data_IF_604649016324
#
_entry.id   IF_604649016324
#
_cell.length_a   1.000
_cell.length_b   1.000
_cell.length_c   1.000
_cell.angle_alpha   90.00
_cell.angle_beta   90.00
_cell.angle_gamma   90.00
#
_symmetry.space_group_name_H-M   'P 1'
#
loop_
_entity.id
_entity.type
_entity.pdbx_description
1 polymer ?
#
# COMPACT_ATOMS: atom_id res chain seq x y z
N UNK A 1 9.76 35.76 -13.03
CA UNK A 1 9.11 34.65 -14.26
C UNK A 1 9.12 33.76 -14.06
N UNK A 2 8.31 32.76 -13.67
CA UNK A 2 8.22 31.01 -13.29
C UNK A 2 8.97 30.41 -14.70
N UNK A 3 9.60 29.61 -14.70
CA UNK A 3 9.42 28.80 -16.27
C UNK A 3 8.09 28.17 -16.19
N UNK A 4 7.73 27.66 -17.45
CA UNK A 4 6.61 26.60 -17.93
C UNK A 4 6.78 25.43 -17.03
N UNK A 5 5.75 24.73 -15.95
CA UNK A 5 5.70 23.82 -15.15
C UNK A 5 6.64 22.56 -16.63
N UNK A 6 6.30 22.67 -17.35
CA UNK A 6 6.40 21.46 -18.75
C UNK A 6 8.45 21.76 -18.88
N UNK A 7 9.02 22.56 -18.29
CA UNK A 7 10.60 22.51 -18.75
C UNK A 7 10.93 21.98 -16.91
N UNK A 8 10.15 21.77 -16.16
CA UNK A 8 10.95 21.40 -15.19
C UNK A 8 11.44 19.90 -15.08
N UNK A 9 12.67 19.87 -14.89
CA UNK A 9 12.89 18.76 -14.79
C UNK A 9 12.61 18.19 -12.96
N UNK A 10 12.34 16.95 -12.82
CA UNK A 10 12.02 16.67 -11.28
C UNK A 10 13.42 15.52 -10.91
N UNK A 11 14.15 16.02 -9.80
CA UNK A 11 15.05 15.02 -9.35
C UNK A 11 14.46 13.43 -8.92
N UNK A 12 14.96 12.38 -8.64
CA UNK A 12 15.07 10.78 -8.31
C UNK A 12 14.46 11.43 -6.65
N UNK A 13 14.84 12.40 -5.89
CA UNK A 13 13.81 12.49 -4.53
C UNK A 13 12.43 13.22 -5.11
N UNK A 14 12.15 14.04 -5.12
CA UNK A 14 11.37 14.77 -6.25
C UNK A 14 10.19 13.75 -6.33
N UNK A 15 10.74 12.99 -7.10
CA UNK A 15 9.39 11.68 -7.84
C UNK A 15 9.53 10.75 -7.12
N UNK A 16 10.08 10.59 -5.98
CA UNK A 16 9.75 9.30 -5.26
C UNK A 16 9.36 9.96 -3.62
N UNK A 17 8.80 11.41 -3.10
CA UNK A 17 8.42 11.99 -2.42
C UNK A 17 6.84 11.93 -3.32
N UNK A 18 6.58 12.40 -4.29
CA UNK A 18 5.35 12.30 -4.75
C UNK A 18 4.77 11.05 -5.29
N UNK A 19 5.59 9.63 -5.74
CA UNK A 19 5.07 8.40 -5.50
C UNK A 19 4.96 7.65 -4.24
N UNK A 20 5.06 8.16 -2.90
CA UNK A 20 5.03 8.11 -1.57
C UNK A 20 5.97 6.55 -1.63
N UNK A 21 7.01 6.65 -2.01
CA UNK A 21 7.95 5.34 -2.11
C UNK A 21 9.24 5.82 -2.06
N UNK A 22 9.80 4.64 -1.13
CA UNK A 22 11.32 5.03 -1.25
C UNK A 22 12.35 5.17 -2.02
N UNK A 23 13.84 5.80 -2.45
CA UNK A 23 14.19 6.20 -3.73
C UNK A 23 14.90 5.02 -4.26
N UNK A 24 15.28 3.97 -3.43
CA UNK A 24 15.93 2.80 -3.77
C UNK A 24 14.24 1.72 -4.40
N UNK A 25 13.82 1.59 -3.90
CA UNK A 25 12.10 1.27 -4.69
C UNK A 25 11.79 1.55 -6.07
N UNK A 26 11.83 3.15 -5.86
CA UNK A 26 11.88 3.58 -7.25
C UNK A 26 12.53 3.16 -8.36
N UNK A 27 14.23 3.32 -8.10
CA UNK A 27 14.97 2.41 -9.03
C UNK A 27 14.33 0.98 -9.56
N UNK A 28 14.31 0.27 -8.00
CA UNK A 28 13.60 -0.96 -8.82
C UNK A 28 12.81 -1.02 -9.81
N UNK A 29 11.65 0.01 -9.45
CA UNK A 29 10.55 -0.05 -10.40
C UNK A 29 10.87 0.58 -12.07
N UNK A 30 11.73 1.59 -11.89
CA UNK A 30 12.38 2.03 -13.21
C UNK A 30 12.86 0.71 -13.88
N UNK A 31 13.92 0.10 -13.08
CA UNK A 31 14.52 -0.97 -13.48
C UNK A 31 14.29 -2.28 -14.74
N UNK A 32 12.82 -2.55 -13.19
CA UNK A 32 12.00 -3.49 -13.89
C UNK A 32 10.62 -3.10 -14.85
N UNK A 33 11.13 -2.08 -15.16
CA UNK A 33 10.31 -0.97 -16.07
C UNK A 33 10.73 -0.85 -17.73
N UNK A 34 12.14 -1.18 -17.38
CA UNK A 34 13.51 -0.81 -18.67
C UNK A 34 13.26 0.69 -18.80
N UNK A 35 12.97 1.54 -18.22
CA UNK A 35 12.93 3.23 -17.96
C UNK A 35 13.78 3.99 -16.95
N UNK A 36 14.77 3.53 -16.91
CA UNK A 36 16.29 4.61 -16.20
C UNK A 36 16.64 5.48 -17.34
N UNK A 37 16.02 6.89 -16.86
CA UNK A 37 16.97 7.62 -17.63
C UNK A 37 18.44 7.88 -17.17
N UNK A 38 19.01 8.47 -18.37
CA UNK A 38 20.84 8.38 -18.40
C UNK A 38 21.42 9.45 -17.13
N UNK A 39 20.38 10.46 -16.75
CA UNK A 39 20.58 11.50 -15.85
C UNK A 39 20.33 11.76 -15.22
N UNK A 40 18.85 10.76 -14.18
CA UNK A 40 18.21 10.32 -13.40
C UNK A 40 17.41 12.00 -13.39
N UNK A 41 17.16 12.22 -14.44
CA UNK A 41 16.05 13.56 -14.43
C UNK A 41 13.95 12.80 -14.86
N UNK A 42 13.82 13.66 -14.53
CA UNK A 42 11.87 13.07 -14.64
C UNK A 42 11.30 13.98 -15.44
N UNK A 43 10.15 13.79 -16.14
CA UNK A 43 8.94 15.12 -16.25
C UNK A 43 7.96 14.64 -15.42
N UNK A 44 6.97 15.46 -15.46
CA UNK A 44 5.73 15.26 -14.53
C UNK A 44 4.60 14.36 -15.29
N UNK A 45 5.05 13.69 -16.63
CA UNK A 45 4.41 12.59 -17.69
C UNK A 45 5.46 11.60 -17.18
N UNK A 46 6.53 10.97 -16.61
CA UNK A 46 7.16 10.17 -16.28
C UNK A 46 6.59 9.56 -14.98
N UNK A 47 5.84 10.70 -14.12
CA UNK A 47 5.79 10.69 -12.84
C UNK A 47 4.17 9.65 -12.65
N UNK A 48 3.63 10.00 -13.75
CA UNK A 48 2.09 9.65 -14.29
C UNK A 48 2.26 8.18 -14.38
N UNK A 49 3.10 7.65 -15.79
CA UNK A 49 3.96 6.83 -15.97
C UNK A 49 4.02 5.61 -14.94
N UNK A 50 5.29 6.14 -14.52
CA UNK A 50 5.45 5.30 -13.30
C UNK A 50 4.65 4.38 -12.60
N UNK A 51 3.86 5.74 -11.68
CA UNK A 51 2.80 5.43 -11.04
C UNK A 51 1.84 3.98 -11.80
N UNK A 52 1.28 4.43 -12.71
CA UNK A 52 0.95 3.44 -13.53
C UNK A 52 1.29 1.75 -13.65
N UNK A 53 2.65 2.13 -14.57
CA UNK A 53 3.18 0.79 -15.18
C UNK A 53 3.87 0.09 -13.52
N UNK A 54 4.22 0.69 -13.08
CA UNK A 54 4.68 0.34 -11.57
C UNK A 54 4.01 0.12 -10.22
N UNK A 55 2.45 -0.13 -10.64
CA UNK A 55 1.21 -0.36 -9.76
C UNK A 55 1.22 0.31 -8.42
N UNK A 56 1.92 1.56 -8.63
CA UNK A 56 1.99 2.34 -7.55
C UNK A 56 0.59 3.40 -7.27
N UNK A 57 -0.28 2.46 -6.33
CA UNK A 57 -1.73 2.88 -5.87
C UNK A 57 -1.80 3.39 -4.38
N UNK A 58 -2.46 4.62 -4.34
CA UNK A 58 -2.82 4.92 -3.16
C UNK A 58 -4.34 4.71 -2.39
N UNK A 59 -4.06 3.65 -2.15
CA UNK A 59 -5.66 3.29 -1.42
C UNK A 59 -6.59 3.96 -0.68
N UNK A 60 -5.96 5.25 0.31
CA UNK A 60 -6.68 5.74 0.98
C UNK A 60 -6.69 7.54 0.68
N UNK A 61 -7.21 7.75 -0.71
CA UNK A 61 -6.99 8.87 -1.11
C UNK A 61 -8.27 8.82 -1.56
N UNK A 62 -8.88 10.03 -1.28
CA UNK A 62 -10.35 10.48 -1.57
C UNK A 62 -11.62 9.89 -0.63
N UNK A 63 -12.13 11.23 0.06
CA UNK A 63 -12.89 10.99 0.97
C UNK A 63 -13.84 9.29 1.14
N UNK A 64 -12.81 8.45 1.51
CA UNK A 64 -13.03 7.20 2.25
C UNK A 64 -12.55 6.90 3.25
N UNK A 65 -13.84 7.33 4.02
CA UNK A 65 -13.94 8.36 4.82
C UNK A 65 -12.77 8.22 6.07
N UNK A 66 -12.37 9.40 6.37
CA UNK A 66 -11.50 9.40 7.87
C UNK A 66 -12.59 8.42 8.44
N UNK A 67 -13.87 8.42 8.79
CA UNK A 67 -14.67 6.80 9.11
C UNK A 67 -14.14 5.50 9.02
N UNK A 68 -13.39 5.05 7.91
CA UNK A 68 -12.85 3.90 8.06
C UNK A 68 -11.75 3.55 8.66
N UNK A 69 -10.88 4.58 8.95
CA UNK A 69 -9.42 4.53 9.61
C UNK A 69 -9.77 5.10 11.18
N UNK A 70 -10.84 6.25 11.05
CA UNK A 70 -10.76 7.17 12.18
C UNK A 70 -11.42 5.76 13.62
N UNK A 71 -10.71 6.12 14.39
CA UNK A 71 -10.91 6.35 15.89
C UNK A 71 -12.12 6.19 16.57
N UNK A 72 -13.06 5.91 15.72
CA UNK A 72 -14.66 5.35 16.48
C UNK A 72 -14.91 4.05 16.97
N UNK A 73 -13.62 3.43 16.04
CA UNK A 73 -13.08 2.12 17.18
C UNK A 73 -12.65 2.33 18.28
N UNK A 74 -13.00 2.13 19.77
CA UNK A 74 -12.30 2.52 20.65
C UNK A 74 -11.05 1.84 21.00
N UNK A 75 -10.67 0.73 19.80
CA UNK A 75 -8.74 0.49 19.85
C UNK A 75 -8.92 0.42 18.55
N UNK A 76 -7.67 1.06 17.99
CA UNK A 76 -7.24 2.19 16.64
C UNK A 76 -7.05 0.60 15.83
N UNK A 77 -6.17 0.23 16.05
CA UNK A 77 -5.34 -1.34 15.26
C UNK A 77 -6.82 -2.03 14.54
N UNK A 78 -7.85 -2.58 15.77
CA UNK A 78 -8.84 -2.86 15.59
C UNK A 78 -9.57 -2.39 13.97
N UNK A 79 -10.02 -1.46 14.21
CA UNK A 79 -10.24 -0.69 12.54
C UNK A 79 -9.46 -0.52 11.69
N UNK A 80 -8.16 -0.44 12.02
CA UNK A 80 -7.02 -0.77 10.95
C UNK A 80 -7.40 -1.98 9.93
N UNK A 81 -7.21 -3.30 11.16
CA UNK A 81 -7.51 -4.53 10.69
C UNK A 81 -8.81 -4.55 9.82
N UNK A 82 -9.96 -3.88 10.15
CA UNK A 82 -10.98 -3.66 9.11
C UNK A 82 -10.69 -3.28 8.05
N UNK A 83 -10.10 -2.09 7.90
CA UNK A 83 -9.89 -1.33 7.34
C UNK A 83 -9.05 -1.68 5.93
N UNK A 84 -7.89 -2.31 6.37
CA UNK A 84 -7.45 -2.95 5.79
C UNK A 84 -7.47 -4.33 4.41
N UNK A 85 -8.49 -5.50 5.53
CA UNK A 85 -8.93 -6.37 5.07
C UNK A 85 -10.06 -5.65 4.24
N UNK A 86 -10.97 -4.69 4.07
CA UNK A 86 -11.95 -3.88 3.33
C UNK A 86 -10.75 -3.69 1.81
N UNK A 87 -10.02 -3.39 1.94
CA UNK A 87 -9.11 -2.87 0.84
C UNK A 87 -8.72 -3.73 -0.02
N UNK A 88 -7.87 -4.61 0.74
CA UNK A 88 -7.89 -6.04 0.18
C UNK A 88 -8.81 -6.69 -0.85
N UNK A 89 -10.00 -6.71 -0.30
CA UNK A 89 -11.35 -7.01 -0.77
C UNK A 89 -12.23 -5.99 -2.35
N UNK A 90 -11.70 -5.16 -1.84
CA UNK A 90 -12.13 -4.00 -2.98
C UNK A 90 -10.97 -3.94 -4.19
N UNK A 91 -9.99 -4.42 -3.96
CA UNK A 91 -8.59 -4.17 -4.86
C UNK A 91 -8.14 -5.82 -5.17
N UNK A 92 -9.63 -6.32 -5.08
CA UNK A 92 -9.73 -8.11 -5.56
C UNK A 92 -8.12 -8.72 -5.48
N UNK A 93 -7.50 -8.42 -4.36
CA UNK A 93 -5.99 -8.82 -4.32
C UNK A 93 -6.51 -10.59 -3.74
N UNK A 94 -6.59 -11.34 -4.47
CA UNK A 94 -6.81 -12.67 -3.72
C UNK A 94 -6.55 -14.21 -4.55
N UNK A 95 -5.87 -14.81 -4.06
CA UNK A 95 -5.24 -15.95 -4.08
C UNK A 95 -4.23 -15.63 -5.48
N UNK A 96 -4.17 -15.87 -7.10
CA UNK A 96 -3.19 -14.95 -7.81
C UNK A 96 -3.26 -14.01 -7.84
N UNK A 97 -4.17 -12.84 -7.85
CA UNK A 97 -4.05 -11.66 -7.95
C UNK A 97 -3.30 -10.79 -7.16
N UNK A 98 -2.24 -9.94 -7.16
CA UNK A 98 -1.05 -9.70 -6.34
C UNK A 98 -1.24 -8.20 -5.89
N UNK A 99 -0.50 -7.74 -4.87
CA UNK A 99 -0.77 -5.84 -5.22
C UNK A 99 0.63 -5.66 -4.58
N UNK A 100 1.48 -4.51 -4.59
CA UNK A 100 2.47 -4.09 -4.04
C UNK A 100 1.96 -3.75 -2.42
N UNK A 101 2.58 -4.42 -1.58
CA UNK A 101 2.74 -4.13 -0.28
C UNK A 101 2.38 -2.96 0.55
N UNK A 102 3.47 -2.04 -0.36
CA UNK A 102 3.27 -0.52 -0.19
C UNK A 102 1.99 -0.21 -0.39
N UNK A 103 1.21 -0.17 -1.53
CA UNK A 103 -0.21 -0.19 -1.38
C UNK A 103 -0.97 0.43 -0.12
N UNK A 104 -0.80 -0.32 0.72
CA UNK A 104 -1.28 -0.57 2.14
C UNK A 104 -1.21 0.43 2.84
N UNK A 105 -0.02 0.82 2.51
CA UNK A 105 0.50 1.66 3.92
C UNK A 105 0.94 2.73 3.14
N UNK A 106 0.91 3.64 1.98
CA UNK A 106 0.98 5.13 0.88
C UNK A 106 0.05 5.79 1.32
N UNK A 107 0.13 6.82 2.00
CA UNK A 107 -0.66 7.97 2.19
C UNK A 107 -1.60 8.11 3.57
N UNK A 108 -1.21 6.94 3.78
CA UNK A 108 -1.47 6.67 5.68
C UNK A 108 -0.64 7.92 6.31
N UNK A 109 -1.55 8.78 7.49
CA UNK A 109 -0.71 9.36 8.46
C UNK A 109 0.54 8.78 9.19
N UNK A 110 1.73 8.74 9.99
CA UNK A 110 2.87 8.38 10.46
C UNK A 110 1.84 7.25 11.79
N UNK A 111 1.27 7.79 12.61
CA UNK A 111 1.06 6.94 13.26
C UNK A 111 0.07 5.57 13.25
N UNK A 112 -1.02 5.66 11.90
CA UNK A 112 -1.75 5.11 11.18
C UNK A 112 -1.08 4.06 10.67
N UNK A 113 0.10 4.61 9.75
CA UNK A 113 1.62 3.42 9.19
C UNK A 113 1.92 2.49 10.50
N UNK A 114 1.92 3.07 11.82
CA UNK A 114 2.21 2.14 12.69
C UNK A 114 1.07 1.07 12.71
N UNK A 115 0.41 1.22 12.94
CA UNK A 115 -1.05 0.37 13.16
C UNK A 115 -1.03 -0.82 11.65
N UNK A 116 -1.21 -0.33 10.81
CA UNK A 116 -0.86 -0.88 9.35
C UNK A 116 -0.32 -1.92 9.53
N UNK A 117 1.35 -1.27 9.64
CA UNK A 117 2.29 -2.31 9.81
C UNK A 117 2.15 -3.88 10.92
N UNK A 118 1.56 -3.09 11.93
CA UNK A 118 1.35 -4.29 13.20
C UNK A 118 0.52 -5.15 12.26
N UNK A 119 -1.08 -5.07 11.95
CA UNK A 119 -1.82 -5.24 11.46
C UNK A 119 -1.11 -6.47 10.29
N UNK A 120 -1.00 -5.75 9.47
CA UNK A 120 0.00 -6.68 8.23
C UNK A 120 0.98 -7.94 8.40
N UNK A 121 1.80 -7.24 9.61
CA UNK A 121 2.87 -7.79 10.19
C UNK A 121 1.80 -9.50 11.07
N UNK A 122 0.88 -9.32 11.33
CA UNK A 122 0.06 -10.14 12.33
C UNK A 122 -0.69 -10.98 10.71
N UNK A 123 -1.35 -10.43 9.95
CA UNK A 123 -2.17 -10.98 8.64
C UNK A 123 -0.81 -11.69 8.00
N UNK A 124 0.22 -11.78 8.10
CA UNK A 124 1.33 -12.40 7.37
C UNK A 124 1.67 -13.71 8.38
N UNK A 125 2.21 -13.47 9.45
CA UNK A 125 2.21 -14.48 10.62
C UNK A 125 1.48 -15.46 10.84
N UNK A 126 -0.16 -14.91 10.80
CA UNK A 126 -0.95 -15.96 11.04
C UNK A 126 -1.90 -16.71 9.44
N UNK A 127 -1.02 -16.23 8.57
CA UNK A 127 -1.13 -16.75 7.16
C UNK A 127 -2.38 -16.50 6.60
N UNK A 128 -2.83 -15.72 6.74
CA UNK A 128 -4.08 -14.71 5.98
C UNK A 128 -3.11 -13.91 4.67
N UNK A 129 -1.95 -13.51 4.51
CA UNK A 129 -1.06 -12.98 3.20
C UNK A 129 -0.52 -14.01 3.06
N UNK A 130 0.11 -14.05 1.80
CA UNK A 130 1.48 -14.59 1.24
C UNK A 130 2.34 -13.68 0.83
N UNK A 131 3.67 -13.35 0.77
CA UNK A 131 4.27 -12.39 -0.47
C UNK A 131 5.14 -12.95 -1.38
N UNK A 132 5.68 -12.04 -2.44
CA UNK A 132 6.16 -12.25 -3.57
C UNK A 132 7.04 -11.53 -3.64
N UNK A 133 8.47 -11.60 -4.19
CA UNK A 133 9.24 -11.00 -4.35
C UNK A 133 9.03 -10.87 -5.82
N UNK A 134 9.35 -9.63 -6.31
CA UNK A 134 9.12 -9.21 -8.19
C UNK A 134 10.43 -8.41 -8.22
N UNK A 135 10.57 -8.19 -9.33
CA UNK A 135 12.04 -7.62 -9.76
C UNK A 135 11.56 -5.63 -9.03
N UNK A 136 9.88 -5.37 -9.02
CA UNK A 136 10.09 -4.21 -8.95
C UNK A 136 9.68 -4.14 -7.27
N UNK A 137 9.00 -4.93 -6.22
CA UNK A 137 9.20 -4.64 -4.94
C UNK A 137 8.55 -5.63 -3.98
N UNK A 138 8.12 -5.78 -3.02
CA UNK A 138 7.38 -7.21 -2.03
C UNK A 138 6.31 -6.53 -2.70
N UNK A 139 5.43 -7.88 -3.14
CA UNK A 139 3.89 -7.88 -3.50
C UNK A 139 2.97 -8.93 -2.56
N UNK A 140 1.97 -8.86 -2.43
CA UNK A 140 0.84 -9.55 -1.49
C UNK A 140 0.17 -10.05 -2.03
N UNK A 141 -0.02 -11.23 -1.74
CA UNK A 141 -1.51 -11.87 -1.96
C UNK A 141 -2.84 -12.57 -0.81
N UNK A 142 -3.93 -12.12 -0.52
CA UNK A 142 -4.78 -13.19 0.24
C UNK A 142 -4.43 -14.90 -0.48
N UNK A 143 -4.44 -15.08 0.84
CA UNK A 143 -4.70 -16.79 0.43
C UNK A 143 -5.90 -17.56 0.08
N UNK A 144 -6.15 -17.93 -0.74
CA UNK A 144 -7.02 -18.71 -1.01
C UNK A 144 -8.72 -19.10 -0.10
N UNK A 145 -7.69 -19.94 0.28
CA UNK A 145 -9.01 -20.59 2.03
C UNK A 145 -9.13 -19.64 2.64
N UNK A 146 -8.12 -18.54 2.88
CA UNK A 146 -8.73 -17.46 4.08
C UNK A 146 -9.48 -16.21 3.76
N UNK A 147 -10.03 -16.40 2.38
CA UNK A 147 -10.81 -15.38 1.68
C UNK A 147 -12.15 -14.84 2.63
N UNK A 148 -12.98 -15.87 3.27
CA UNK A 148 -13.86 -15.91 4.13
C UNK A 148 -13.34 -15.52 5.69
N UNK A 149 -12.01 -15.55 5.86
CA UNK A 149 -11.61 -14.90 7.01
C UNK A 149 -11.61 -13.80 7.05
N UNK A 150 -11.02 -13.10 5.97
CA UNK A 150 -10.93 -11.65 5.56
C UNK A 150 -12.36 -11.03 5.11
N UNK A 151 -13.56 -11.64 4.89
CA UNK A 151 -14.56 -10.83 5.06
C UNK A 151 -14.88 -10.98 6.01
N UNK A 152 -15.16 -11.78 6.93
CA UNK A 152 -15.04 -11.67 8.14
C UNK A 152 -14.49 -10.28 9.19
N UNK A 153 -13.15 -10.27 9.00
CA UNK A 153 -12.44 -8.98 9.64
C UNK A 153 -13.07 -7.88 9.21
N UNK A 154 -13.33 -7.81 7.50
CA UNK A 154 -14.11 -6.51 7.16
C UNK A 154 -15.60 -5.98 7.55
N UNK A 155 -16.23 -7.25 7.84
CA UNK A 155 -17.28 -6.98 8.73
C UNK A 155 -17.59 -6.99 10.10
N UNK A 156 -15.99 -6.78 10.75
CA UNK A 156 -15.62 -6.70 12.39
C UNK A 156 -15.71 -7.51 13.08
N UNK A 157 -16.21 -8.88 12.89
CA UNK A 157 -15.75 -10.34 13.29
C UNK A 157 -14.46 -10.50 13.16
N UNK A 158 -13.62 -10.75 14.59
CA UNK A 158 -12.07 -10.85 14.34
C UNK A 158 -11.55 -12.13 14.81
N UNK A 159 -10.91 -13.14 14.36
CA UNK A 159 -10.36 -14.84 14.70
C UNK A 159 -9.35 -14.22 16.13
N UNK A 160 -9.25 -15.16 17.15
CA UNK A 160 -8.70 -14.92 17.93
C UNK A 160 -7.27 -14.74 17.70
N UNK A 161 -6.81 -15.36 16.51
CA UNK A 161 -5.21 -14.60 16.51
C UNK A 161 -5.60 -12.72 16.40
N UNK A 162 -6.11 -12.92 15.43
CA UNK A 162 -6.01 -11.45 15.51
C UNK A 162 -6.17 -10.39 16.60
N UNK A 163 -7.27 -10.66 17.84
CA UNK A 163 -7.93 -10.36 18.80
C UNK A 163 -6.12 -9.88 19.58
N UNK A 164 -5.55 -11.03 19.32
CA UNK A 164 -4.50 -11.32 20.54
C UNK A 164 -3.58 -9.51 19.80
N UNK A 165 -3.44 -8.76 18.91
CA UNK A 165 -3.02 -7.65 18.71
C UNK A 165 -3.45 -6.21 19.68
N UNK A 166 -4.69 -6.90 20.31
CA UNK A 166 -5.13 -5.94 21.32
C UNK A 166 -6.42 -6.10 22.33
N UNK A 167 -5.86 -7.42 22.46
CA UNK A 167 -6.29 -8.31 23.90
C UNK A 167 -4.92 -8.53 25.18
N UNK A 168 -3.70 -8.47 25.01
CA UNK A 168 -2.95 -8.72 25.41
C UNK A 168 -1.77 -7.44 25.32
#
# INVERSE_FOLDING_TARGET
MSLPSQFQRLTLSEVSLRLGIHPFDLIRVLVALDEMPDDLTFSEEDVDRIRERGGLETWWIDDAPAEQVRHDDPVPVRGMARAMAMQLIAHKVLGRATTRLDNLIRGLEPESQVYARNVLSKMLQEGYLQTFNTPSGLNISVVSNRAEDLRRIAGGDYPREMKALWEG
#
